data_IF_492725828778
#
_entry.id   IF_492725828778
#
_cell.length_a   1.000
_cell.length_b   1.000
_cell.length_c   1.000
_cell.angle_alpha   90.00
_cell.angle_beta   90.00
_cell.angle_gamma   90.00
#
_symmetry.space_group_name_H-M   'P 1'
#
loop_
_entity.id
_entity.type
_entity.pdbx_description
1 polymer ?
#
# COMPACT_ATOMS: atom_id res chain seq x y z
N UNK A 1 -27.48 38.36 20.33
CA UNK A 1 -28.34 37.13 19.49
C UNK A 1 -26.66 36.83 18.79
N UNK A 2 -26.25 35.86 19.41
CA UNK A 2 -24.69 35.23 18.63
C UNK A 2 -25.31 33.60 18.77
N UNK A 3 -25.11 33.57 17.19
CA UNK A 3 -25.11 32.21 16.26
C UNK A 3 -23.46 31.47 16.72
N UNK A 4 -23.81 30.66 18.00
CA UNK A 4 -22.23 29.84 17.91
C UNK A 4 -22.61 29.01 16.86
N UNK A 5 -21.01 28.75 16.01
CA UNK A 5 -20.59 27.66 14.87
C UNK A 5 -20.53 26.88 15.96
N UNK A 6 -22.07 25.74 15.84
CA UNK A 6 -21.82 24.47 16.02
C UNK A 6 -21.08 23.61 15.43
N UNK A 7 -19.62 23.55 16.13
CA UNK A 7 -18.66 22.93 15.56
C UNK A 7 -18.85 21.49 15.12
N UNK A 8 -18.78 20.53 14.14
CA UNK A 8 -18.85 19.48 13.96
C UNK A 8 -18.51 18.28 14.91
N UNK A 9 -19.01 17.77 15.55
CA UNK A 9 -18.01 16.69 16.29
C UNK A 9 -17.05 15.77 15.66
N UNK A 10 -15.60 16.53 15.50
CA UNK A 10 -14.70 15.37 14.44
C UNK A 10 -14.60 14.54 15.51
N UNK A 11 -14.82 13.49 15.34
CA UNK A 11 -13.66 12.16 15.70
C UNK A 11 -12.80 11.91 15.56
N UNK A 12 -11.63 11.75 16.62
CA UNK A 12 -10.70 11.93 16.65
C UNK A 12 -10.17 10.17 16.44
N UNK A 13 -9.61 10.04 15.42
CA UNK A 13 -9.18 8.56 15.19
C UNK A 13 -7.56 8.77 15.93
N UNK A 14 -7.16 7.95 16.78
CA UNK A 14 -5.80 7.37 16.47
C UNK A 14 -5.00 6.83 15.91
N UNK A 15 -3.87 7.37 15.48
CA UNK A 15 -3.10 6.79 14.19
C UNK A 15 -1.50 6.54 14.39
N UNK A 16 -1.32 5.29 14.28
CA UNK A 16 0.72 5.32 15.12
C UNK A 16 1.32 5.45 13.56
N UNK A 17 2.12 6.90 14.07
CA UNK A 17 2.74 7.64 12.68
C UNK A 17 4.30 6.78 12.26
N UNK A 18 4.74 6.33 11.62
CA UNK A 18 6.07 6.53 11.12
C UNK A 18 6.57 7.32 10.35
N UNK A 19 7.64 7.93 10.42
CA UNK A 19 8.01 9.13 9.47
C UNK A 19 9.39 8.67 8.53
N UNK A 20 9.46 9.19 7.10
CA UNK A 20 10.88 8.95 6.18
C UNK A 20 11.69 9.31 7.28
N UNK A 21 12.04 9.09 8.66
CA UNK A 21 13.44 8.87 8.88
C UNK A 21 13.32 7.68 9.67
N UNK A 22 11.97 7.38 9.79
CA UNK A 22 11.80 5.82 10.73
C UNK A 22 11.41 6.30 11.97
N UNK A 23 11.22 7.50 12.68
CA UNK A 23 10.46 8.20 13.93
C UNK A 23 9.33 7.85 13.84
N UNK A 24 8.94 6.89 14.84
CA UNK A 24 7.61 6.89 15.32
C UNK A 24 7.26 7.42 16.78
N UNK A 25 5.26 8.18 16.57
CA UNK A 25 4.90 8.46 17.28
C UNK A 25 3.38 8.01 17.13
N UNK A 26 2.40 8.61 18.39
CA UNK A 26 1.08 8.31 18.26
C UNK A 26 0.20 9.68 18.12
N UNK A 27 -0.43 9.92 17.20
CA UNK A 27 -1.09 11.29 16.79
C UNK A 27 -2.91 10.77 16.86
N UNK A 28 -3.38 12.00 16.95
CA UNK A 28 -4.87 12.19 16.46
C UNK A 28 -5.18 12.61 15.02
N UNK A 29 -5.90 11.99 14.31
CA UNK A 29 -6.26 12.41 13.17
C UNK A 29 -7.88 12.96 13.33
N UNK A 30 -7.61 14.12 13.09
CA UNK A 30 -9.06 15.11 13.12
C UNK A 30 -10.00 14.94 11.55
N UNK A 31 -10.77 14.02 11.45
CA UNK A 31 -11.70 13.74 10.54
C UNK A 31 -12.60 14.78 10.30
N UNK A 32 -12.43 15.77 9.72
CA UNK A 32 -13.93 16.71 9.83
C UNK A 32 -15.02 16.43 8.80
N UNK A 33 -16.07 15.77 8.92
CA UNK A 33 -16.87 14.55 8.90
C UNK A 33 -17.74 16.00 7.51
N UNK A 34 -17.45 17.37 7.45
CA UNK A 34 -18.38 18.40 6.94
C UNK A 34 -18.60 18.65 5.19
N UNK A 35 -17.60 18.08 5.27
CA UNK A 35 -17.23 17.50 3.59
C UNK A 35 -17.36 16.02 2.42
N UNK A 36 -18.48 15.66 2.88
CA UNK A 36 -18.85 14.49 1.72
C UNK A 36 -18.07 12.72 1.52
N UNK A 37 -17.02 12.59 2.10
CA UNK A 37 -16.52 11.28 2.23
C UNK A 37 -15.87 11.07 3.79
N UNK A 38 -16.13 10.61 4.63
CA UNK A 38 -16.36 9.69 6.04
C UNK A 38 -15.38 8.92 5.47
N UNK A 39 -13.65 9.26 5.77
CA UNK A 39 -13.05 8.13 5.16
C UNK A 39 -13.33 6.71 5.76
N UNK A 40 -13.65 5.59 5.58
CA UNK A 40 -14.06 4.55 5.90
C UNK A 40 -12.80 3.70 6.86
N UNK A 41 -12.03 4.18 7.57
CA UNK A 41 -10.65 4.09 8.85
C UNK A 41 -11.07 2.83 8.71
N UNK A 42 -10.39 1.22 8.67
CA UNK A 42 -10.40 0.51 9.48
C UNK A 42 -9.00 0.48 10.35
N UNK A 43 -8.66 -0.40 11.06
CA UNK A 43 -7.29 -0.90 11.36
C UNK A 43 -6.82 -1.68 9.89
N UNK A 44 -5.53 -1.12 10.33
CA UNK A 44 -4.91 -1.54 9.22
C UNK A 44 -4.76 -1.06 8.35
N UNK A 45 -5.20 -0.15 7.97
CA UNK A 45 -5.47 0.98 6.89
C UNK A 45 -4.05 2.01 6.78
N UNK A 46 -3.00 2.30 6.05
CA UNK A 46 -2.08 3.17 5.81
C UNK A 46 -2.59 4.29 5.05
N UNK A 47 -2.51 5.13 5.66
CA UNK A 47 -2.55 6.79 5.53
C UNK A 47 -1.42 7.70 5.52
N UNK A 48 -1.32 8.47 4.37
CA UNK A 48 -0.40 9.80 4.45
C UNK A 48 -1.28 10.51 5.39
N UNK A 49 -0.46 11.24 6.30
CA UNK A 49 -0.76 12.00 7.23
C UNK A 49 0.40 13.18 7.50
N UNK A 50 -0.26 14.51 7.85
CA UNK A 50 0.83 15.62 7.84
C UNK A 50 0.52 15.98 9.08
N UNK A 51 1.78 16.38 9.99
CA UNK A 51 1.82 16.74 11.22
C UNK A 51 2.93 18.24 11.21
N UNK A 52 2.72 19.11 12.20
CA UNK A 52 3.49 19.80 12.52
C UNK A 52 4.57 19.57 13.33
N UNK A 53 5.91 19.39 13.31
CA UNK A 53 6.96 18.77 14.29
C UNK A 53 6.71 19.24 15.88
N UNK A 54 6.24 20.34 16.27
CA UNK A 54 6.20 20.67 17.38
C UNK A 54 4.62 20.39 17.69
N UNK A 55 3.70 20.22 17.32
CA UNK A 55 2.60 19.77 17.73
C UNK A 55 2.34 17.92 16.94
N UNK A 56 2.83 17.17 16.98
CA UNK A 56 3.28 15.89 16.80
C UNK A 56 1.69 14.74 17.16
N UNK A 57 0.96 15.23 17.90
CA UNK A 57 -0.36 15.24 18.43
C UNK A 57 -1.76 14.92 17.41
N UNK A 58 -1.45 16.33 16.96
CA UNK A 58 -2.90 16.97 15.57
C UNK A 58 -2.38 16.84 14.25
N UNK A 59 -2.76 15.42 13.94
CA UNK A 59 -2.95 15.13 12.69
C UNK A 59 -4.02 15.55 11.63
N UNK A 60 -3.62 15.74 10.35
CA UNK A 60 -4.49 16.13 9.21
C UNK A 60 -4.26 15.18 7.97
N UNK A 61 -4.91 14.99 7.51
CA UNK A 61 -4.75 13.87 6.16
C UNK A 61 -4.00 14.88 5.06
N UNK A 62 -2.61 13.95 4.50
CA UNK A 62 -2.01 14.72 3.56
C UNK A 62 -2.53 15.41 2.10
N UNK A 63 -2.36 16.80 2.13
CA UNK A 63 -2.91 17.26 0.97
C UNK A 63 -2.32 17.33 -0.55
N UNK A 64 -0.72 16.87 -0.15
CA UNK A 64 0.22 16.47 -1.03
C UNK A 64 0.13 15.41 -1.49
N UNK A 65 -0.47 14.53 -2.16
CA UNK A 65 -0.67 13.15 -2.63
C UNK A 65 0.74 12.71 -3.25
N UNK A 66 1.45 13.56 -4.10
CA UNK A 66 2.55 13.33 -4.65
C UNK A 66 3.87 12.79 -3.56
N UNK A 67 3.98 13.94 -2.71
CA UNK A 67 5.08 13.89 -1.85
C UNK A 67 4.52 12.41 -1.05
N UNK A 68 3.62 12.88 0.12
CA UNK A 68 2.80 11.27 0.95
C UNK A 68 3.40 9.90 0.06
N UNK A 69 2.91 9.79 -1.53
CA UNK A 69 3.39 8.28 -2.28
C UNK A 69 5.14 8.27 -2.04
N UNK A 70 5.53 9.31 -2.67
CA UNK A 70 7.16 9.34 -2.54
C UNK A 70 7.64 9.02 -1.51
N UNK A 71 7.16 9.31 -0.38
CA UNK A 71 7.09 9.30 1.02
C UNK A 71 7.29 7.69 1.73
N UNK A 72 5.95 7.47 1.06
CA UNK A 72 5.87 6.12 1.51
C UNK A 72 6.66 5.19 0.38
N UNK A 73 6.67 5.12 -0.87
CA UNK A 73 7.43 4.52 -1.30
C UNK A 73 9.19 4.23 -0.89
N UNK A 74 9.28 5.41 -0.52
CA UNK A 74 10.98 5.38 0.37
C UNK A 74 10.97 4.62 1.51
N UNK A 75 9.93 4.53 2.64
CA UNK A 75 9.48 3.65 3.41
C UNK A 75 9.23 2.35 3.10
N UNK A 76 9.14 1.85 2.27
CA UNK A 76 8.77 0.20 1.54
C UNK A 76 10.31 -0.41 1.11
N UNK A 77 11.12 0.57 0.66
CA UNK A 77 12.08 0.33 0.09
C UNK A 77 13.05 0.09 1.63
N UNK A 78 13.26 1.37 2.34
CA UNK A 78 14.37 1.31 4.14
C UNK A 78 13.73 0.20 4.27
N UNK A 79 12.48 -0.37 4.48
CA UNK A 79 11.99 -1.59 5.50
C UNK A 79 12.34 -2.88 4.63
N UNK A 80 13.24 -2.91 3.32
CA UNK A 80 13.21 -4.09 2.07
C UNK A 80 11.96 -4.82 2.21
N UNK A 81 10.83 -4.16 2.42
CA UNK A 81 9.63 -5.09 1.33
C UNK A 81 9.38 -4.63 -0.05
N UNK A 82 9.95 -3.80 -0.61
CA UNK A 82 10.15 -3.85 -2.12
C UNK A 82 11.39 -3.30 -2.63
N UNK A 83 11.62 -3.29 -4.28
CA UNK A 83 13.01 -2.10 -4.37
C UNK A 83 12.11 -1.51 -4.92
N UNK A 84 12.67 -0.71 -5.73
CA UNK A 84 12.71 0.86 -6.90
C UNK A 84 12.38 0.48 -7.98
N UNK A 85 12.78 -0.51 -8.61
CA UNK A 85 12.69 -1.15 -9.43
C UNK A 85 11.21 -1.47 -9.80
N UNK A 86 10.48 -2.72 -9.00
CA UNK A 86 9.39 -2.91 -8.30
C UNK A 86 8.03 -1.99 -8.22
N UNK A 87 8.62 -1.01 -8.17
CA UNK A 87 7.94 0.55 -7.57
C UNK A 87 7.71 1.25 -9.11
N UNK A 88 8.94 1.11 -9.45
CA UNK A 88 8.81 2.16 -11.21
C UNK A 88 7.73 0.78 -11.52
N UNK A 89 7.61 -0.32 -11.98
CA UNK A 89 6.79 -1.57 -12.43
C UNK A 89 5.14 -1.03 -12.23
N UNK A 90 4.76 -0.95 -10.74
CA UNK A 90 3.55 -0.18 -9.74
C UNK A 90 3.78 0.87 -10.72
N UNK A 91 4.24 1.49 -11.19
CA UNK A 91 3.54 3.15 -11.62
C UNK A 91 3.96 3.41 -12.92
N UNK A 92 4.55 2.78 -13.84
CA UNK A 92 4.97 2.89 -14.94
C UNK A 92 4.83 1.86 -16.57
N UNK A 93 4.66 0.23 -15.44
CA UNK A 93 4.82 -0.99 -16.02
C UNK A 93 3.60 -0.90 -16.57
N UNK A 94 3.31 -1.64 -17.30
CA UNK A 94 1.41 -2.33 -17.86
C UNK A 94 1.26 -3.12 -17.57
N UNK A 95 -0.10 -2.73 -16.65
CA UNK A 95 -0.50 -3.58 -16.10
C UNK A 95 -1.20 -4.61 -16.81
N UNK A 96 -1.45 -5.30 -16.22
CA UNK A 96 -2.44 -6.51 -16.70
C UNK A 96 -2.53 -7.47 -15.73
N UNK A 97 -3.31 -9.07 -16.14
CA UNK A 97 -3.60 -9.81 -14.84
C UNK A 97 -2.63 -10.94 -14.62
N UNK A 98 -2.37 -11.51 -13.70
CA UNK A 98 -1.80 -13.07 -13.68
C UNK A 98 -2.50 -13.73 -12.57
N UNK A 99 -2.66 -15.41 -12.72
CA UNK A 99 -3.51 -16.18 -12.46
C UNK A 99 -2.30 -16.95 -11.39
N UNK A 100 -2.21 -17.02 -10.44
CA UNK A 100 -1.38 -17.74 -9.36
C UNK A 100 -1.40 -19.31 -9.91
N UNK A 101 -0.38 -19.39 -10.27
CA UNK A 101 -0.33 -21.29 -10.33
C UNK A 101 0.15 -22.06 -9.15
N UNK A 102 1.33 -21.15 -8.49
CA UNK A 102 1.88 -21.90 -7.48
C UNK A 102 2.09 -21.06 -6.34
N UNK A 103 2.32 -21.20 -5.17
CA UNK A 103 2.89 -20.32 -3.75
C UNK A 103 4.11 -21.30 -2.86
N UNK A 104 4.89 -20.47 -2.63
CA UNK A 104 6.11 -21.22 -1.78
C UNK A 104 6.15 -19.87 -0.43
N UNK A 105 5.79 -20.69 0.49
CA UNK A 105 6.00 -19.27 1.74
C UNK A 105 7.98 -19.93 2.17
N UNK A 106 8.33 -18.50 1.70
CA UNK A 106 9.80 -18.92 2.49
C UNK A 106 10.05 -18.47 3.92
N UNK A 107 9.89 -18.46 4.74
CA UNK A 107 9.70 -18.45 5.80
C UNK A 107 9.98 -16.76 6.58
N UNK A 108 10.27 -16.22 5.65
CA UNK A 108 11.01 -14.64 6.38
C UNK A 108 9.84 -13.86 6.50
N UNK A 109 9.74 -13.04 7.64
CA UNK A 109 8.53 -11.97 8.05
C UNK A 109 9.10 -10.63 8.39
N UNK A 110 8.65 -9.71 8.42
CA UNK A 110 9.29 -7.98 8.37
C UNK A 110 7.71 -7.57 8.84
N UNK A 111 7.78 -7.02 9.71
CA UNK A 111 6.52 -7.20 10.40
C UNK A 111 5.65 -7.27 10.75
N UNK A 112 4.20 -7.45 10.05
CA UNK A 112 3.08 -8.33 10.03
C UNK A 112 3.28 -8.85 7.90
N UNK A 113 4.56 -8.45 7.35
CA UNK A 113 4.35 -9.09 5.81
C UNK A 113 5.47 -10.29 6.16
N UNK A 114 4.68 -11.46 4.97
CA UNK A 114 5.14 -12.49 4.95
C UNK A 114 6.15 -12.36 3.71
N UNK A 115 6.92 -13.09 3.27
CA UNK A 115 7.81 -13.51 2.06
C UNK A 115 7.17 -14.43 1.30
N UNK A 116 6.66 -14.25 0.50
CA UNK A 116 6.46 -15.54 -0.69
C UNK A 116 6.71 -15.68 -1.92
N UNK A 117 7.07 -16.35 -2.30
CA UNK A 117 7.12 -16.84 -3.88
C UNK A 117 6.21 -17.11 -4.09
N UNK A 118 5.49 -16.77 -5.27
CA UNK A 118 4.28 -16.97 -6.06
C UNK A 118 4.80 -17.00 -8.03
N UNK A 119 4.54 -18.47 -8.28
CA UNK A 119 4.51 -18.36 -9.30
C UNK A 119 3.19 -17.97 -10.60
N UNK A 120 3.17 -17.38 -11.55
CA UNK A 120 2.25 -17.17 -12.30
C UNK A 120 2.21 -17.51 -13.49
N UNK A 121 0.86 -17.36 -14.51
CA UNK A 121 0.91 -16.97 -15.64
C UNK A 121 0.35 -15.70 -16.05
N UNK A 122 1.14 -14.89 -16.41
CA UNK A 122 0.52 -13.72 -17.05
C UNK A 122 -0.04 -13.48 -18.59
N UNK A 123 -1.06 -12.73 -18.44
CA UNK A 123 -1.54 -12.45 -19.52
C UNK A 123 -0.58 -11.33 -20.40
N UNK A 124 -0.50 -11.12 -21.52
CA UNK A 124 -0.03 -9.98 -22.52
C UNK A 124 -0.74 -9.43 -22.92
N UNK A 125 -0.58 -8.03 -23.13
CA UNK A 125 -1.98 -6.78 -23.35
C UNK A 125 -1.77 -7.31 -24.90
N UNK A 126 -0.73 -7.56 -25.53
CA UNK A 126 -0.81 -8.12 -27.14
C UNK A 126 -1.25 -9.31 -27.43
N UNK A 127 -1.44 -9.97 -26.32
CA UNK A 127 -2.49 -11.61 -26.74
C UNK A 127 -1.27 -12.93 -26.31
N UNK A 128 -1.69 -13.70 -25.93
CA UNK A 128 -0.91 -14.92 -25.06
C UNK A 128 -0.56 -14.81 -23.92
N UNK A 129 0.06 -15.51 -23.41
CA UNK A 129 0.79 -15.51 -21.65
C UNK A 129 1.97 -15.91 -21.48
N UNK A 130 2.37 -15.75 -20.41
CA UNK A 130 3.91 -16.09 -20.19
C UNK A 130 3.96 -16.06 -18.73
N UNK A 131 4.90 -17.55 -18.25
CA UNK A 131 5.19 -17.65 -16.90
C UNK A 131 6.06 -16.56 -16.50
N UNK A 132 5.92 -16.28 -14.66
CA UNK A 132 6.56 -15.60 -14.52
C UNK A 132 6.96 -16.34 -12.86
N UNK A 133 7.82 -15.36 -12.38
CA UNK A 133 7.80 -15.82 -10.78
C UNK A 133 8.44 -14.57 -10.30
N UNK A 134 7.38 -14.28 -8.99
CA UNK A 134 7.76 -13.31 -8.61
C UNK A 134 8.12 -13.31 -6.60
N UNK A 135 8.51 -12.90 -6.00
CA UNK A 135 8.95 -12.36 -4.29
C UNK A 135 8.57 -11.63 -4.08
N UNK A 136 7.13 -11.64 -3.26
CA UNK A 136 7.25 -10.30 -2.64
C UNK A 136 6.75 -10.62 -0.87
N UNK A 137 6.89 -9.40 -0.68
CA UNK A 137 6.18 -9.04 1.16
C UNK A 137 5.20 -8.94 1.09
N UNK A 138 4.09 -10.34 1.70
CA UNK A 138 2.24 -9.93 1.55
C UNK A 138 2.08 -9.45 2.71
N UNK A 139 1.05 -8.28 3.28
CA UNK A 139 0.63 -8.53 4.15
C UNK A 139 0.03 -9.81 4.89
N UNK A 140 0.19 -9.87 6.31
CA UNK A 140 -0.84 -11.51 6.75
C UNK A 140 -2.35 -11.57 6.73
N UNK A 141 -2.80 -10.28 6.42
CA UNK A 141 -4.58 -10.33 6.17
C UNK A 141 -4.48 -10.34 4.82
N UNK A 142 -3.87 -10.37 3.70
CA UNK A 142 -3.79 -10.16 1.99
C UNK A 142 -3.09 -12.05 1.78
N UNK A 143 -2.83 -12.48 2.62
CA UNK A 143 -1.93 -13.97 2.42
C UNK A 143 -2.89 -15.17 1.25
N UNK A 144 -4.21 -15.24 1.70
CA UNK A 144 -5.04 -15.63 1.26
C UNK A 144 -5.48 -15.11 -0.03
N UNK A 145 -5.21 -13.52 -0.55
CA UNK A 145 -5.74 -13.46 -1.92
C UNK A 145 -4.88 -14.14 -2.73
N UNK A 146 -3.14 -14.69 -2.67
CA UNK A 146 -2.59 -15.03 -3.46
C UNK A 146 -2.37 -16.51 -3.42
N UNK A 147 -3.56 -17.10 -3.26
CA UNK A 147 -3.72 -18.44 -3.08
C UNK A 147 -3.31 -19.06 -4.98
N UNK A 148 -3.35 -20.42 -5.19
CA UNK A 148 -3.48 -20.76 -6.48
C UNK A 148 -4.82 -20.64 -6.97
N UNK A 149 -4.75 -20.09 -8.49
CA UNK A 149 -6.21 -20.05 -9.07
C UNK A 149 -6.37 -18.49 -9.07
N UNK A 150 -6.14 -17.30 -7.63
CA UNK A 150 -6.20 -16.31 -7.89
C UNK A 150 -5.96 -15.56 -9.04
N UNK A 151 -6.39 -14.32 -9.06
CA UNK A 151 -6.21 -13.85 -10.37
C UNK A 151 -5.74 -11.86 -9.35
N UNK A 152 -4.47 -11.62 -9.63
CA UNK A 152 -3.86 -10.63 -9.23
C UNK A 152 -3.56 -9.76 -10.21
N UNK A 153 -3.48 -8.18 -10.00
CA UNK A 153 -2.66 -6.97 -11.36
C UNK A 153 -1.13 -7.47 -10.78
N UNK A 154 -0.63 -7.51 -12.06
CA UNK A 154 0.78 -7.63 -12.12
C UNK A 154 0.88 -6.59 -13.10
N UNK A 155 2.27 -6.11 -12.94
CA UNK A 155 3.49 -4.74 -13.89
C UNK A 155 4.45 -5.41 -14.16
N UNK A 156 4.63 -5.11 -15.51
CA UNK A 156 5.65 -5.87 -16.26
C UNK A 156 6.10 -4.81 -17.58
N UNK A 157 7.50 -5.12 -17.48
CA UNK A 157 7.08 -4.11 -19.45
C UNK A 157 7.08 -4.96 -20.68
N UNK A 158 6.99 -4.70 -21.53
CA UNK A 158 6.76 -5.62 -22.39
C UNK A 158 8.08 -5.83 -23.01
N UNK A 159 9.38 -5.40 -22.89
CA UNK A 159 10.39 -5.77 -23.17
C UNK A 159 11.23 -6.27 -22.21
N UNK A 160 10.54 -6.82 -20.76
CA UNK A 160 11.49 -7.48 -20.16
C UNK A 160 10.40 -8.20 -18.98
N UNK A 161 9.95 -9.26 -19.75
CA UNK A 161 8.92 -9.88 -19.46
C UNK A 161 9.78 -11.05 -17.52
N UNK A 162 11.08 -11.09 -17.85
CA UNK A 162 11.86 -11.49 -16.18
C UNK A 162 11.58 -10.62 -15.23
N UNK A 163 11.43 -9.59 -14.93
CA UNK A 163 11.16 -8.66 -14.11
C UNK A 163 9.53 -8.14 -13.82
N UNK A 164 8.68 -8.72 -12.67
CA UNK A 164 7.27 -8.00 -12.34
C UNK A 164 7.06 -7.72 -11.08
N UNK A 165 6.12 -7.28 -11.12
CA UNK A 165 5.91 -6.49 -9.53
C UNK A 165 4.02 -7.11 -9.87
N UNK A 166 3.80 -7.55 -8.39
CA UNK A 166 2.29 -7.64 -8.53
C UNK A 166 1.51 -6.32 -7.53
N UNK A 167 0.53 -6.58 -7.16
CA UNK A 167 0.05 -5.97 -6.40
C UNK A 167 -1.58 -6.99 -5.65
N UNK A 168 -1.85 -7.12 -4.80
CA UNK A 168 -2.81 -8.18 -3.85
C UNK A 168 -4.03 -7.62 -3.37
N UNK A 169 -5.15 -7.46 -3.20
CA UNK A 169 -6.25 -6.68 -3.14
C UNK A 169 -5.95 -6.91 -1.61
N UNK A 170 -6.60 -6.19 -0.74
CA UNK A 170 -6.83 -6.31 0.26
C UNK A 170 -8.13 -7.01 0.92
N UNK A 171 -8.00 -7.85 1.49
CA UNK A 171 -9.06 -8.84 2.30
C UNK A 171 -10.15 -8.02 3.78
#
# INVERSE_FOLDING_TARGET
MSAAAEGCPGSAVAVDVETVSGERFRGALTTSSCHGAALDLRPGVVIAVRFDPDKRTDLTLADDMIAARAAFDHMLIRKGLTTTEKIDLVRRGNRSQGVVTAVRVTGDVIEDHRKITVDLMVSKTDGGQFAARETAYIPATSVASVAPGSVIAVYYRPADESTIAITVPRA
#
